data_IF_087243381898
#
_entry.id   IF_087243381898
#
_cell.length_a   1.000
_cell.length_b   1.000
_cell.length_c   1.000
_cell.angle_alpha   90.00
_cell.angle_beta   90.00
_cell.angle_gamma   90.00
#
_symmetry.space_group_name_H-M   'P 1'
#
loop_
_entity.id
_entity.type
_entity.pdbx_description
1 polymer ?
#
# COMPACT_ATOMS: atom_id res chain seq x y z
N UNK A 1 3.33 -24.07 -30.61
CA UNK A 1 2.18 -24.58 -31.36
C UNK A 1 1.28 -23.06 -32.08
N UNK A 2 0.54 -22.43 -31.20
CA UNK A 2 -0.24 -21.10 -31.78
C UNK A 2 0.86 -20.24 -31.99
N UNK A 3 1.83 -20.07 -31.85
CA UNK A 3 2.94 -18.66 -32.11
C UNK A 3 3.74 -19.58 -33.50
N UNK A 4 3.53 -21.01 -33.63
CA UNK A 4 4.05 -21.39 -34.96
C UNK A 4 3.15 -20.98 -36.25
N UNK A 5 1.93 -21.80 -35.79
CA UNK A 5 0.71 -21.24 -36.88
C UNK A 5 0.49 -20.11 -37.39
N UNK A 6 0.76 -18.61 -36.22
CA UNK A 6 0.63 -17.73 -36.60
C UNK A 6 1.80 -16.98 -37.87
N UNK A 7 2.77 -17.90 -37.20
CA UNK A 7 3.93 -17.48 -38.30
C UNK A 7 4.09 -18.11 -39.91
N UNK A 8 3.58 -19.36 -39.39
CA UNK A 8 2.90 -19.73 -41.13
C UNK A 8 2.02 -19.72 -41.68
N UNK A 9 1.29 -18.48 -40.94
CA UNK A 9 -0.24 -17.77 -42.03
C UNK A 9 -1.39 -19.37 -42.64
N UNK A 10 -2.18 -18.24 -42.91
CA UNK A 10 -3.06 -19.17 -43.37
C UNK A 10 -2.95 -20.46 -44.52
N UNK A 11 -3.08 -21.40 -44.39
CA UNK A 11 -3.02 -22.01 -45.73
C UNK A 11 -4.13 -21.53 -46.91
N UNK A 12 -3.07 -21.55 -48.03
CA UNK A 12 -3.88 -21.00 -49.07
C UNK A 12 -3.69 -22.47 -50.51
N UNK A 13 -4.00 -23.41 -50.04
CA UNK A 13 -3.96 -24.33 -51.42
C UNK A 13 -4.91 -23.92 -52.48
N UNK A 14 -4.50 -24.83 -53.59
CA UNK A 14 -4.89 -24.60 -55.16
C UNK A 14 -6.36 -25.67 -55.06
N UNK A 15 -7.48 -24.97 -54.24
CA UNK A 15 -8.54 -26.06 -54.31
C UNK A 15 -9.65 -26.08 -55.54
N UNK A 16 -9.59 -27.09 -55.97
CA UNK A 16 -10.71 -27.83 -56.91
C UNK A 16 -12.04 -28.03 -56.61
N UNK A 17 -12.77 -26.97 -55.82
CA UNK A 17 -14.19 -26.66 -55.53
C UNK A 17 -14.90 -26.53 -56.47
N UNK A 18 -15.57 -26.91 -56.82
CA UNK A 18 -16.33 -26.53 -57.62
C UNK A 18 -18.38 -26.71 -57.42
N UNK A 19 -18.79 -26.07 -57.97
CA UNK A 19 -20.44 -25.93 -57.59
C UNK A 19 -21.24 -25.67 -58.91
N UNK A 20 -22.15 -26.78 -59.16
CA UNK A 20 -23.19 -26.41 -60.08
C UNK A 20 -24.17 -25.70 -59.57
N UNK A 21 -24.43 -24.62 -60.58
CA UNK A 21 -25.78 -23.34 -60.21
C UNK A 21 -26.64 -24.20 -61.43
N UNK A 22 -27.87 -23.73 -60.74
CA UNK A 22 -28.85 -24.01 -61.61
C UNK A 22 -30.07 -22.30 -62.11
N UNK A 23 -29.79 -21.54 -63.08
CA UNK A 23 -30.84 -20.52 -63.11
C UNK A 23 -31.99 -20.85 -64.03
N UNK A 24 -33.07 -20.39 -63.88
CA UNK A 24 -34.71 -20.52 -64.37
C UNK A 24 -33.84 -21.03 -65.81
N UNK A 25 -33.07 -20.96 -66.71
CA UNK A 25 -32.93 -20.92 -68.15
C UNK A 25 -31.59 -21.56 -68.64
N UNK A 26 -30.61 -21.82 -66.95
CA UNK A 26 -28.86 -21.98 -68.05
C UNK A 26 -28.83 -22.90 -66.34
N UNK A 27 -27.78 -24.25 -66.94
CA UNK A 27 -26.80 -24.83 -65.72
C UNK A 27 -25.54 -24.21 -66.06
N UNK A 28 -24.84 -23.85 -64.87
CA UNK A 28 -23.44 -23.16 -65.05
C UNK A 28 -22.60 -23.89 -63.72
N UNK A 29 -21.44 -23.93 -63.98
CA UNK A 29 -20.41 -24.51 -62.82
C UNK A 29 -19.46 -23.03 -62.15
N UNK A 30 -19.82 -22.84 -60.84
CA UNK A 30 -18.57 -22.38 -60.34
C UNK A 30 -17.44 -22.96 -59.84
N UNK A 31 -16.34 -21.77 -60.02
CA UNK A 31 -15.26 -22.63 -59.46
C UNK A 31 -14.54 -21.61 -58.34
N UNK A 32 -13.92 -22.33 -57.53
CA UNK A 32 -13.25 -21.47 -56.59
C UNK A 32 -11.97 -21.11 -57.37
N UNK A 33 -12.03 -19.58 -57.12
CA UNK A 33 -10.53 -18.94 -57.68
C UNK A 33 -9.77 -18.30 -56.20
N UNK A 34 -8.57 -18.36 -56.66
CA UNK A 34 -7.32 -17.90 -55.76
C UNK A 34 -7.03 -16.51 -55.33
N UNK A 35 -7.66 -15.95 -56.44
CA UNK A 35 -7.95 -14.15 -55.95
C UNK A 35 -9.21 -14.24 -54.98
N UNK A 36 -9.72 -14.96 -54.22
CA UNK A 36 -10.62 -14.47 -53.02
C UNK A 36 -9.33 -15.31 -51.96
N UNK A 37 -8.71 -15.43 -51.97
CA UNK A 37 -7.56 -15.47 -50.91
C UNK A 37 -6.98 -13.37 -50.56
N UNK A 38 -6.63 -13.33 -51.94
CA UNK A 38 -6.76 -12.02 -51.71
C UNK A 38 -7.06 -10.86 -50.99
N UNK A 39 -8.65 -11.07 -51.66
CA UNK A 39 -9.67 -10.15 -51.21
C UNK A 39 -9.88 -10.56 -49.87
N UNK A 40 -10.06 -11.84 -49.29
CA UNK A 40 -10.20 -11.88 -47.64
C UNK A 40 -8.99 -13.14 -47.02
N UNK A 41 -7.63 -12.14 -46.35
CA UNK A 41 -6.71 -12.68 -46.16
C UNK A 41 -6.69 -13.44 -45.01
N UNK A 42 -7.89 -13.51 -44.06
CA UNK A 42 -8.09 -14.54 -43.33
C UNK A 42 -8.68 -15.84 -43.76
N UNK A 43 -9.27 -15.65 -44.46
CA UNK A 43 -9.63 -17.27 -45.58
C UNK A 43 -8.75 -18.09 -45.79
N UNK A 44 -8.94 -19.53 -45.71
CA UNK A 44 -7.91 -20.74 -45.40
C UNK A 44 -8.89 -21.56 -45.98
N UNK A 45 -8.11 -22.70 -46.58
CA UNK A 45 -8.30 -24.33 -47.19
C UNK A 45 -8.08 -25.69 -47.24
N UNK A 46 -8.53 -26.08 -47.26
CA UNK A 46 -8.13 -27.80 -47.12
C UNK A 46 -8.46 -28.58 -48.72
N UNK A 47 -6.97 -29.16 -48.82
CA UNK A 47 -7.06 -30.25 -49.61
C UNK A 47 -7.97 -31.10 -49.51
N UNK A 48 -7.83 -31.63 -48.44
CA UNK A 48 -8.70 -33.24 -48.09
C UNK A 48 -9.59 -33.24 -48.41
N UNK A 49 -10.50 -32.25 -47.34
CA UNK A 49 -12.00 -31.84 -47.26
C UNK A 49 -13.09 -31.03 -48.40
N UNK A 50 -11.73 -30.61 -49.27
CA UNK A 50 -12.31 -29.74 -50.64
C UNK A 50 -13.13 -28.24 -50.00
N UNK A 51 -12.56 -28.05 -48.88
CA UNK A 51 -13.59 -26.91 -48.42
C UNK A 51 -12.82 -25.52 -47.56
N UNK A 52 -13.45 -24.66 -47.63
CA UNK A 52 -12.85 -23.15 -47.16
C UNK A 52 -13.24 -22.87 -45.64
N UNK A 53 -12.51 -22.14 -44.80
CA UNK A 53 -12.34 -22.05 -43.28
C UNK A 53 -12.10 -20.94 -42.95
N UNK A 54 -11.97 -20.23 -41.82
CA UNK A 54 -11.44 -19.41 -40.96
C UNK A 54 -10.08 -19.48 -40.22
N UNK A 55 -9.17 -18.92 -40.67
CA UNK A 55 -8.10 -19.21 -39.99
C UNK A 55 -7.66 -18.46 -38.39
N UNK A 56 -7.74 -17.21 -38.14
CA UNK A 56 -8.38 -16.51 -36.72
C UNK A 56 -9.01 -18.04 -36.17
N UNK A 57 -10.38 -18.20 -36.36
CA UNK A 57 -11.55 -19.16 -35.84
C UNK A 57 -10.98 -20.03 -35.69
N UNK A 58 -9.69 -20.70 -36.70
CA UNK A 58 -9.26 -22.21 -36.34
C UNK A 58 -8.41 -22.29 -35.39
N UNK A 59 -7.65 -21.19 -35.19
CA UNK A 59 -6.56 -21.24 -34.19
C UNK A 59 -7.11 -20.94 -32.44
N UNK A 60 -8.39 -19.89 -32.58
CA UNK A 60 -8.67 -19.22 -31.25
C UNK A 60 -10.18 -20.00 -30.88
N UNK A 61 -10.73 -20.59 -31.76
CA UNK A 61 -12.59 -20.75 -31.84
C UNK A 61 -12.84 -21.17 -30.70
N UNK A 62 -12.01 -22.70 -30.12
CA UNK A 62 -12.10 -22.96 -28.60
C UNK A 62 -12.45 -22.08 -27.62
N UNK A 63 -11.34 -20.67 -27.41
CA UNK A 63 -11.26 -19.67 -26.51
C UNK A 63 -12.71 -18.63 -26.17
N UNK A 64 -12.94 -18.87 -27.84
CA UNK A 64 -13.98 -17.72 -27.43
C UNK A 64 -15.32 -18.03 -26.84
N UNK A 65 -14.92 -18.76 -25.34
CA UNK A 65 -16.01 -19.10 -24.31
C UNK A 65 -17.51 -19.88 -25.03
N UNK A 66 -17.38 -20.36 -23.29
CA UNK A 66 -18.55 -21.27 -23.25
C UNK A 66 -19.96 -20.74 -23.14
N UNK A 67 -20.35 -19.95 -23.93
CA UNK A 67 -21.84 -18.99 -24.21
C UNK A 67 -21.98 -17.97 -25.28
N UNK A 68 -20.61 -18.23 -26.34
CA UNK A 68 -21.03 -17.77 -28.18
C UNK A 68 -21.06 -19.06 -28.99
N UNK A 69 -21.90 -19.37 -29.74
CA UNK A 69 -21.81 -20.05 -30.25
C UNK A 69 -20.24 -19.83 -31.73
N UNK A 70 -19.92 -20.05 -31.66
CA UNK A 70 -18.92 -20.02 -32.59
C UNK A 70 -20.11 -21.01 -34.06
N UNK A 71 -19.53 -20.17 -35.53
CA UNK A 71 -20.18 -21.06 -36.36
C UNK A 71 -19.38 -21.84 -36.88
N UNK A 72 -19.53 -23.15 -36.46
CA UNK A 72 -18.79 -24.60 -36.46
C UNK A 72 -18.71 -24.39 -38.03
N UNK A 73 -19.44 -24.08 -39.25
CA UNK A 73 -19.38 -24.00 -40.37
C UNK A 73 -18.03 -23.34 -40.90
N UNK A 74 -17.47 -22.68 -40.03
CA UNK A 74 -16.28 -21.89 -40.23
C UNK A 74 -14.69 -22.51 -39.77
N UNK A 75 -14.95 -23.48 -39.07
CA UNK A 75 -14.01 -24.31 -38.19
C UNK A 75 -14.15 -25.78 -38.30
N UNK A 76 -15.34 -26.30 -38.00
CA UNK A 76 -15.26 -28.12 -38.40
C UNK A 76 -16.02 -28.25 -39.53
N UNK A 77 -17.14 -27.73 -40.14
CA UNK A 77 -17.93 -27.83 -41.25
C UNK A 77 -16.72 -27.39 -42.34
N UNK A 78 -17.00 -26.64 -42.71
CA UNK A 78 -16.34 -25.89 -43.74
C UNK A 78 -17.28 -25.30 -44.89
N UNK A 79 -16.74 -24.36 -45.59
CA UNK A 79 -17.70 -23.63 -46.45
C UNK A 79 -17.45 -24.14 -48.10
N UNK A 80 -18.48 -24.70 -48.78
CA UNK A 80 -18.09 -25.40 -50.30
C UNK A 80 -19.35 -24.86 -51.09
N UNK A 81 -20.20 -23.51 -50.52
CA UNK A 81 -21.10 -22.88 -50.70
C UNK A 81 -20.73 -21.76 -51.79
N UNK A 82 -19.97 -21.60 -52.78
CA UNK A 82 -19.60 -21.06 -53.45
C UNK A 82 -20.43 -19.88 -53.99
N UNK A 83 -21.74 -20.37 -54.23
CA UNK A 83 -22.63 -19.03 -55.25
C UNK A 83 -23.01 -18.04 -53.65
N UNK A 84 -23.41 -18.41 -51.97
CA UNK A 84 -23.33 -17.80 -51.17
C UNK A 84 -21.91 -16.77 -50.49
N UNK A 85 -21.14 -17.77 -51.12
CA UNK A 85 -19.72 -17.35 -50.17
C UNK A 85 -19.41 -15.67 -49.81
N UNK A 86 -19.48 -14.63 -50.93
CA UNK A 86 -19.25 -13.23 -50.51
C UNK A 86 -20.44 -13.30 -49.71
N UNK A 87 -21.65 -13.57 -49.26
CA UNK A 87 -22.20 -12.99 -47.97
C UNK A 87 -22.12 -13.86 -47.06
N UNK A 88 -21.42 -15.10 -47.03
CA UNK A 88 -20.72 -15.89 -45.94
C UNK A 88 -20.14 -14.50 -45.20
N UNK A 89 -18.96 -14.29 -46.26
CA UNK A 89 -17.46 -14.01 -46.12
C UNK A 89 -17.93 -12.96 -44.92
N UNK A 90 -18.80 -11.83 -45.53
CA UNK A 90 -19.27 -10.38 -45.22
C UNK A 90 -20.02 -10.88 -44.06
N UNK A 91 -20.65 -11.67 -43.49
CA UNK A 91 -21.28 -11.69 -42.44
C UNK A 91 -20.63 -12.68 -41.25
N UNK A 92 -19.73 -13.67 -41.45
CA UNK A 92 -18.43 -14.05 -40.47
C UNK A 92 -17.52 -12.88 -40.37
N UNK A 93 -16.85 -12.24 -40.86
CA UNK A 93 -16.04 -11.36 -40.82
C UNK A 93 -16.38 -10.05 -39.94
N UNK A 94 -17.75 -9.84 -40.09
CA UNK A 94 -18.62 -8.95 -38.67
C UNK A 94 -18.90 -9.61 -37.52
N UNK A 95 -18.86 -11.02 -37.14
CA UNK A 95 -19.61 -11.68 -36.23
C UNK A 95 -18.38 -11.28 -34.91
N UNK A 96 -18.68 -11.51 -34.13
CA UNK A 96 -18.60 -11.18 -32.64
C UNK A 96 -17.20 -12.04 -32.19
N UNK A 97 -17.33 -13.18 -32.67
CA UNK A 97 -16.66 -14.49 -32.76
C UNK A 97 -14.99 -14.42 -33.91
N UNK A 98 -15.62 -13.85 -35.13
CA UNK A 98 -14.27 -13.42 -35.41
C UNK A 98 -13.54 -12.22 -35.44
N UNK A 99 -13.95 -11.28 -35.17
CA UNK A 99 -13.89 -10.32 -34.47
C UNK A 99 -12.42 -10.44 -33.24
N UNK A 100 -13.09 -11.76 -32.03
CA UNK A 100 -12.29 -12.12 -30.93
C UNK A 100 -11.04 -12.68 -31.93
N UNK A 101 -11.35 -13.65 -32.07
CA UNK A 101 -10.14 -14.72 -32.77
C UNK A 101 -9.09 -13.75 -33.09
N UNK A 102 -9.20 -12.48 -34.35
CA UNK A 102 -8.61 -11.82 -35.15
C UNK A 102 -7.28 -11.23 -34.16
N UNK A 103 -8.29 -10.49 -32.86
CA UNK A 103 -8.02 -9.70 -32.14
C UNK A 103 -6.72 -10.52 -31.15
N UNK A 104 -7.10 -11.67 -30.70
CA UNK A 104 -6.51 -13.03 -29.76
C UNK A 104 -5.08 -13.01 -31.02
N UNK A 105 -5.14 -13.46 -32.40
CA UNK A 105 -3.94 -13.86 -33.39
C UNK A 105 -3.14 -12.38 -33.36
N UNK A 106 -3.68 -11.53 -33.41
CA UNK A 106 -2.93 -10.08 -33.85
C UNK A 106 -2.14 -10.21 -32.29
N UNK A 107 -2.66 -10.16 -31.26
CA UNK A 107 -1.90 -10.40 -29.61
C UNK A 107 -1.10 -10.93 -29.01
N UNK A 108 -1.31 -12.62 -29.71
CA UNK A 108 -0.20 -13.53 -29.53
C UNK A 108 1.07 -13.41 -29.89
N UNK A 109 2.01 -13.17 -28.99
CA UNK A 109 3.30 -12.90 -29.36
C UNK A 109 3.97 -11.46 -28.74
N UNK A 110 2.99 -10.52 -28.69
CA UNK A 110 3.58 -9.52 -28.45
C UNK A 110 3.41 -8.93 -26.82
N UNK A 111 2.41 -9.53 -26.27
CA UNK A 111 2.93 -9.34 -24.74
C UNK A 111 3.90 -10.78 -23.98
N UNK A 112 5.01 -9.57 -23.62
CA UNK A 112 5.99 -10.44 -22.58
C UNK A 112 5.65 -10.43 -21.39
N UNK A 113 5.42 -11.49 -20.95
CA UNK A 113 4.87 -12.06 -19.85
C UNK A 113 5.86 -11.65 -18.60
N UNK A 114 7.21 -11.34 -18.91
CA UNK A 114 8.16 -10.57 -18.34
C UNK A 114 7.77 -9.25 -18.10
N UNK A 115 7.88 -8.46 -18.90
CA UNK A 115 7.01 -7.51 -18.50
C UNK A 115 5.61 -6.71 -18.23
N UNK A 116 4.82 -7.51 -18.28
CA UNK A 116 3.64 -7.91 -17.21
C UNK A 116 3.75 -7.79 -16.10
N UNK A 117 4.73 -8.67 -15.63
CA UNK A 117 5.03 -9.29 -13.91
C UNK A 117 6.13 -8.05 -13.56
N UNK A 118 6.78 -7.72 -14.36
CA UNK A 118 7.64 -6.37 -14.01
C UNK A 118 6.67 -5.12 -14.02
N UNK A 119 6.03 -4.78 -14.62
CA UNK A 119 4.57 -3.52 -14.57
C UNK A 119 4.04 -4.01 -13.31
N UNK A 120 3.37 -5.23 -13.02
CA UNK A 120 2.44 -5.87 -11.60
C UNK A 120 3.15 -5.38 -10.41
N UNK A 121 4.33 -6.12 -10.79
CA UNK A 121 5.26 -5.65 -9.79
C UNK A 121 5.28 -4.01 -8.64
N UNK A 122 6.21 -3.42 -9.79
CA UNK A 122 6.54 -2.03 -9.76
C UNK A 122 5.24 -1.71 -9.62
N UNK A 123 4.02 -1.68 -9.65
CA UNK A 123 2.55 -1.01 -9.56
C UNK A 123 2.56 -1.39 -7.75
N UNK A 124 2.53 -2.73 -7.48
CA UNK A 124 2.39 -3.23 -6.15
C UNK A 124 3.45 -2.66 -5.05
N UNK A 125 5.34 -2.12 -5.22
CA UNK A 125 5.78 -1.63 -5.04
C UNK A 125 5.51 0.05 -4.57
N UNK A 126 4.79 0.61 -5.99
CA UNK A 126 4.33 1.80 -5.53
C UNK A 126 3.12 1.94 -4.87
N UNK A 127 1.91 1.64 -4.58
CA UNK A 127 1.11 1.21 -3.83
C UNK A 127 1.49 1.18 -2.62
N UNK A 128 2.77 0.15 -2.03
CA UNK A 128 3.15 0.24 -1.18
C UNK A 128 3.78 1.14 -0.01
N UNK A 129 4.78 1.96 -1.02
CA UNK A 129 5.23 3.42 -0.72
C UNK A 129 4.31 4.32 -0.43
N UNK A 130 3.36 4.33 -1.22
CA UNK A 130 1.82 5.34 -1.03
C UNK A 130 1.61 5.15 0.57
N UNK A 131 1.16 4.12 0.25
CA UNK A 131 0.47 3.83 1.49
C UNK A 131 1.38 4.16 2.77
N UNK A 132 2.68 3.74 2.70
CA UNK A 132 3.63 3.86 3.81
C UNK A 132 4.21 5.57 3.76
N UNK A 133 3.30 6.17 3.11
CA UNK A 133 3.80 8.04 3.29
C UNK A 133 2.15 8.49 4.25
N UNK A 134 1.24 7.57 3.25
CA UNK A 134 -0.12 7.95 4.13
C UNK A 134 -0.35 7.13 5.52
N UNK A 135 0.40 6.71 5.88
CA UNK A 135 0.29 6.04 7.74
C UNK A 135 1.39 6.95 8.28
N UNK A 136 2.67 7.47 7.59
CA UNK A 136 3.67 8.33 8.52
C UNK A 136 2.93 9.77 8.81
N UNK A 137 2.15 9.96 7.55
CA UNK A 137 1.63 11.49 7.37
C UNK A 137 0.44 11.56 9.08
N UNK A 138 -0.19 10.37 8.78
CA UNK A 138 -1.33 10.23 9.79
C UNK A 138 -0.58 10.01 11.26
N UNK A 139 0.38 8.92 11.29
CA UNK A 139 0.90 9.29 12.54
C UNK A 139 1.58 10.58 12.66
N UNK A 140 2.23 10.74 12.24
CA UNK A 140 2.47 12.28 12.13
C UNK A 140 1.36 13.53 13.42
N UNK A 141 0.13 12.85 12.73
CA UNK A 141 -0.70 14.31 13.24
C UNK A 141 -1.36 13.80 14.41
N UNK A 142 -0.77 12.32 14.55
CA UNK A 142 -1.27 11.51 16.04
C UNK A 142 -0.74 12.18 17.03
N UNK A 143 0.91 12.18 16.97
CA UNK A 143 2.06 12.48 17.37
C UNK A 143 1.93 14.69 17.67
N UNK A 144 1.72 15.02 17.00
CA UNK A 144 1.09 16.60 17.23
C UNK A 144 0.22 16.88 18.00
N UNK A 145 -0.84 16.57 18.11
CA UNK A 145 -1.90 16.20 19.36
C UNK A 145 -1.60 15.51 20.52
N UNK A 146 -0.51 14.30 20.43
CA UNK A 146 -0.23 13.90 22.01
C UNK A 146 0.90 15.49 22.59
N UNK A 147 1.62 15.82 21.54
CA UNK A 147 3.08 16.98 21.84
C UNK A 147 2.04 18.03 21.93
N UNK A 148 1.09 18.47 21.41
CA UNK A 148 0.37 19.39 22.03
C UNK A 148 -0.21 19.28 23.52
N UNK A 149 -1.10 18.48 23.37
CA UNK A 149 -1.51 17.90 24.98
C UNK A 149 0.05 18.30 26.33
N UNK A 150 1.02 17.48 25.77
CA UNK A 150 2.24 18.09 26.88
C UNK A 150 2.75 19.53 26.66
N UNK A 151 2.82 20.26 25.81
CA UNK A 151 3.20 21.51 25.55
C UNK A 151 2.28 22.49 26.20
N UNK A 152 0.87 22.35 26.50
CA UNK A 152 0.20 22.80 27.11
C UNK A 152 -0.38 22.20 28.40
N UNK A 153 0.44 21.48 28.90
CA UNK A 153 -0.02 21.06 30.47
C UNK A 153 -1.48 20.05 30.10
N UNK A 154 -1.66 19.56 29.27
CA UNK A 154 -3.28 19.53 29.45
C UNK A 154 -3.40 17.76 29.55
N UNK A 155 -4.61 17.57 30.41
CA UNK A 155 -4.58 16.03 30.18
C UNK A 155 -4.92 15.84 28.99
N UNK A 156 -4.17 14.03 28.59
CA UNK A 156 -4.87 13.80 27.58
C UNK A 156 -5.81 12.96 27.17
N UNK A 157 -6.48 12.26 28.76
CA UNK A 157 -7.94 11.20 28.44
C UNK A 157 -8.70 12.00 29.22
N UNK A 158 -9.81 11.52 28.77
CA UNK A 158 -10.84 12.22 29.51
C UNK A 158 -10.97 11.07 30.93
N UNK A 159 -12.25 11.45 31.90
CA UNK A 159 -12.52 10.66 33.15
C UNK A 159 -13.31 9.08 32.35
N UNK A 160 -14.68 9.45 31.40
CA UNK A 160 -14.84 8.61 30.00
C UNK A 160 -14.69 9.05 28.71
N UNK A 161 -13.84 8.13 28.34
CA UNK A 161 -13.35 7.73 26.96
C UNK A 161 -14.64 7.08 25.61
N UNK A 162 -15.53 6.35 26.45
CA UNK A 162 -17.09 5.91 26.07
C UNK A 162 -17.07 6.81 24.45
N UNK A 163 -17.80 5.88 23.62
CA UNK A 163 -18.48 6.76 22.27
C UNK A 163 -19.38 7.75 22.36
N UNK A 164 -19.83 7.58 23.80
CA UNK A 164 -21.75 8.51 24.09
C UNK A 164 -20.69 9.18 25.18
N UNK A 165 -19.62 9.34 25.58
CA UNK A 165 -18.88 10.47 26.70
C UNK A 165 -19.21 12.04 26.00
N UNK A 166 -19.77 12.39 26.82
CA UNK A 166 -19.56 14.13 26.21
C UNK A 166 -18.57 15.17 26.51
N UNK A 167 -17.18 14.19 27.19
CA UNK A 167 -15.95 14.54 27.64
C UNK A 167 -15.26 13.01 27.36
N UNK A 168 -14.81 13.00 26.37
CA UNK A 168 -14.14 11.73 25.98
C UNK A 168 -12.54 12.10 26.17
N UNK A 169 -12.22 12.99 26.92
CA UNK A 169 -10.36 13.49 26.49
C UNK A 169 -10.35 14.80 25.65
N UNK A 170 -9.01 15.54 26.17
CA UNK A 170 -9.07 16.48 25.12
C UNK A 170 -7.90 15.96 23.53
N UNK A 171 -7.36 14.55 24.46
CA UNK A 171 -6.77 13.99 22.80
C UNK A 171 -7.70 13.91 21.53
N UNK A 172 -8.68 13.06 22.22
CA UNK A 172 -10.18 12.49 21.32
C UNK A 172 -10.65 13.86 20.65
N UNK A 173 -10.85 14.85 21.33
CA UNK A 173 -11.44 15.83 21.01
C UNK A 173 -10.52 16.66 19.86
N UNK A 174 -9.16 16.88 19.97
CA UNK A 174 -8.59 17.30 19.02
C UNK A 174 -7.94 16.22 17.82
N UNK A 175 -8.13 14.88 18.12
CA UNK A 175 -8.17 14.52 16.74
C UNK A 175 -9.62 14.45 15.71
N UNK A 176 -10.81 14.93 16.63
CA UNK A 176 -11.81 14.95 15.75
C UNK A 176 -12.28 16.05 15.09
N UNK A 177 -11.41 17.34 15.88
CA UNK A 177 -11.30 19.06 15.47
C UNK A 177 -10.31 18.82 14.55
N UNK A 178 -9.26 17.88 13.93
CA UNK A 178 -7.77 17.93 13.03
C UNK A 178 -8.70 17.20 11.89
N UNK A 179 -9.86 16.09 12.24
CA UNK A 179 -10.20 15.36 11.29
C UNK A 179 -10.98 16.19 10.47
N UNK A 180 -11.96 17.44 10.80
CA UNK A 180 -12.78 18.32 10.18
C UNK A 180 -11.77 19.42 9.31
N UNK A 181 -10.70 19.80 9.46
CA UNK A 181 -9.41 20.52 8.80
C UNK A 181 -8.85 19.42 7.84
N UNK A 182 -8.43 18.16 7.96
CA UNK A 182 -7.58 17.48 7.24
C UNK A 182 -8.19 16.34 6.85
N UNK A 183 -8.79 16.25 5.48
CA UNK A 183 -9.19 15.08 4.88
C UNK A 183 -8.65 13.84 4.48
N UNK A 184 -7.61 13.55 5.12
CA UNK A 184 -6.33 12.49 4.58
C UNK A 184 -6.83 11.94 6.43
N UNK A 185 -6.96 12.92 7.58
CA UNK A 185 -7.24 12.23 9.11
C UNK A 185 -9.06 11.89 8.70
N UNK A 186 -9.56 12.52 8.39
CA UNK A 186 -10.99 12.42 7.84
C UNK A 186 -11.08 10.65 7.29
N UNK A 187 -10.51 10.55 6.50
CA UNK A 187 -10.59 9.16 5.47
C UNK A 187 -10.24 8.31 6.40
N UNK A 188 -9.18 8.48 6.99
CA UNK A 188 -8.39 7.36 8.12
C UNK A 188 -9.58 6.88 8.97
N UNK A 189 -9.64 8.26 9.21
CA UNK A 189 -10.90 7.94 10.57
C UNK A 189 -12.00 6.82 10.55
N UNK A 190 -12.69 7.12 9.34
CA UNK A 190 -13.84 6.55 8.65
C UNK A 190 -13.38 4.71 8.16
N UNK A 191 -12.50 5.08 7.62
CA UNK A 191 -11.93 4.56 6.62
C UNK A 191 -11.17 2.64 7.39
N UNK A 192 -10.36 3.26 8.33
CA UNK A 192 -9.74 2.13 9.12
C UNK A 192 -10.17 1.48 10.11
N UNK A 193 -10.19 0.16 10.00
CA UNK A 193 -10.67 -0.96 10.93
C UNK A 193 -9.54 -1.53 12.12
N UNK A 194 -8.28 -1.24 11.54
CA UNK A 194 -6.90 -1.43 12.59
C UNK A 194 -6.78 -1.13 13.31
N UNK A 195 -6.35 0.81 12.82
CA UNK A 195 -5.29 1.43 13.53
C UNK A 195 -5.98 2.41 13.57
N UNK A 196 -6.86 3.44 14.29
CA UNK A 196 -7.44 4.37 14.57
C UNK A 196 -6.40 5.86 15.10
N UNK A 197 -5.39 5.26 15.71
CA UNK A 197 -5.24 6.24 16.70
C UNK A 197 -5.39 6.63 18.11
N UNK A 198 -6.91 6.24 18.36
CA UNK A 198 -7.53 6.75 19.24
C UNK A 198 -7.75 6.70 20.56
N UNK A 199 -7.21 4.49 20.59
CA UNK A 199 -7.07 4.23 21.88
C UNK A 199 -6.53 4.68 23.11
N UNK A 200 -6.34 4.38 23.75
CA UNK A 200 -5.65 4.39 25.52
C UNK A 200 -4.14 3.45 25.09
N UNK A 201 -4.48 2.20 24.36
CA UNK A 201 -2.49 1.47 24.45
C UNK A 201 -2.39 2.15 23.51
N UNK A 202 -2.59 2.88 22.45
CA UNK A 202 -1.81 3.44 21.24
C UNK A 202 -1.26 4.92 21.64
N UNK A 203 -2.21 5.13 22.42
CA UNK A 203 -1.72 7.40 23.46
C UNK A 203 -0.61 6.58 24.01
N UNK A 204 -0.47 5.71 24.57
CA UNK A 204 0.84 5.13 25.52
C UNK A 204 1.64 5.15 24.63
N UNK A 205 1.44 4.16 23.85
CA UNK A 205 3.04 3.64 22.31
C UNK A 205 3.72 5.12 21.91
N UNK A 206 2.62 5.95 21.85
CA UNK A 206 3.27 7.31 21.06
C UNK A 206 3.50 7.96 22.29
N UNK A 207 3.15 7.98 23.43
CA UNK A 207 3.99 8.98 24.40
C UNK A 207 5.28 8.17 25.41
N UNK A 208 5.01 6.51 24.86
CA UNK A 208 6.72 5.92 24.95
C UNK A 208 7.94 6.14 24.12
N UNK A 209 7.16 6.04 22.67
CA UNK A 209 8.25 6.65 21.64
C UNK A 209 8.63 7.50 21.94
N UNK A 210 7.97 8.86 22.18
CA UNK A 210 8.41 10.21 22.34
C UNK A 210 9.41 10.23 23.05
N UNK A 211 8.74 9.64 24.73
CA UNK A 211 9.42 9.69 25.87
C UNK A 211 11.45 9.05 25.32
N UNK A 212 11.09 7.86 24.82
CA UNK A 212 12.16 7.53 24.60
C UNK A 212 13.45 8.12 23.78
N UNK A 213 12.79 8.70 22.44
CA UNK A 213 13.31 9.58 21.63
C UNK A 213 14.21 11.17 22.45
N UNK A 214 13.32 11.55 23.14
CA UNK A 214 13.51 13.01 23.89
C UNK A 214 14.71 12.40 25.09
N UNK A 215 14.72 11.28 25.71
CA UNK A 215 15.39 10.96 26.70
C UNK A 215 16.65 10.03 26.24
N UNK A 216 17.15 9.87 24.94
CA UNK A 216 18.07 9.27 23.92
C UNK A 216 18.91 10.82 23.88
N UNK A 217 18.31 11.46 22.99
CA UNK A 217 19.03 12.78 23.21
C UNK A 217 19.32 13.49 24.13
N UNK A 218 18.69 13.92 25.37
CA UNK A 218 19.27 14.64 26.49
C UNK A 218 20.39 13.45 26.91
N UNK A 219 20.16 12.17 27.03
CA UNK A 219 21.46 11.23 27.08
C UNK A 219 22.34 11.86 26.88
N UNK A 220 22.43 11.58 25.06
CA UNK A 220 23.85 11.98 24.37
C UNK A 220 23.96 13.88 24.37
N UNK A 221 22.78 14.55 24.80
CA UNK A 221 23.82 16.32 25.38
C UNK A 221 24.79 16.16 26.38
N UNK A 222 23.93 15.01 27.59
CA UNK A 222 24.71 14.85 29.27
C UNK A 222 26.16 14.40 28.87
N UNK A 223 25.87 12.76 27.95
CA UNK A 223 27.35 12.31 28.07
C UNK A 223 28.84 13.53 27.20
N UNK A 224 28.00 14.27 26.13
CA UNK A 224 28.95 15.11 25.57
C UNK A 224 29.23 16.66 26.40
N UNK A 225 28.48 16.91 27.49
CA UNK A 225 28.94 17.72 28.29
C UNK A 225 30.12 17.64 29.29
N UNK A 226 31.10 18.90 29.16
CA UNK A 226 32.24 18.73 30.21
C UNK A 226 31.82 18.19 31.27
N UNK A 227 30.93 19.18 32.01
CA UNK A 227 30.81 19.37 33.00
C UNK A 227 28.55 19.38 33.29
N UNK A 228 28.21 18.67 34.40
CA UNK A 228 27.03 18.06 34.82
C UNK A 228 27.17 19.20 36.34
N UNK A 229 25.57 19.33 36.83
CA UNK A 229 24.98 19.83 37.99
C UNK A 229 24.34 19.03 38.36
N UNK A 230 23.57 18.20 39.41
CA UNK A 230 22.31 17.58 39.51
C UNK A 230 21.86 18.75 40.92
N UNK A 231 19.93 19.01 40.59
CA UNK A 231 19.69 19.62 41.54
C UNK A 231 18.44 18.29 42.23
N UNK A 232 18.32 18.64 43.39
CA UNK A 232 17.54 17.41 44.37
C UNK A 232 16.71 18.09 44.75
N UNK A 233 15.34 18.03 44.71
CA UNK A 233 13.85 19.05 45.87
C UNK A 233 13.08 17.99 45.80
N UNK A 234 12.61 18.68 47.16
CA UNK A 234 11.74 17.92 47.98
C UNK A 234 10.40 18.19 47.68
N UNK A 235 9.35 16.93 47.19
CA UNK A 235 7.83 17.38 46.52
C UNK A 235 6.96 16.62 47.67
N UNK A 236 5.44 16.48 47.91
CA UNK A 236 5.04 16.22 48.72
C UNK A 236 4.07 15.63 47.31
N UNK A 237 3.84 14.49 46.78
CA UNK A 237 2.71 14.23 46.04
C UNK A 237 1.12 14.61 46.21
N UNK A 238 0.38 14.49 45.45
CA UNK A 238 -0.91 14.63 46.23
C UNK A 238 -1.93 13.52 47.35
N UNK A 239 -0.83 12.73 47.38
CA UNK A 239 -1.56 11.27 48.05
C UNK A 239 -0.92 11.63 49.63
N UNK A 240 0.26 12.90 49.61
CA UNK A 240 1.21 13.01 50.85
C UNK A 240 1.76 12.71 50.72
N UNK A 241 2.74 11.66 49.83
CA UNK A 241 3.94 10.81 50.05
C UNK A 241 4.63 11.91 49.51
N UNK A 242 5.74 11.84 50.70
CA UNK A 242 7.06 12.93 50.06
C UNK A 242 7.65 12.19 49.25
N UNK A 243 8.43 12.62 47.89
CA UNK A 243 9.06 12.37 46.72
C UNK A 243 10.19 13.47 47.32
N UNK A 244 11.42 13.01 46.44
CA UNK A 244 12.39 13.86 45.24
C UNK A 244 12.76 13.86 44.00
N UNK A 245 12.23 15.45 43.59
CA UNK A 245 12.45 15.46 42.34
C UNK A 245 14.06 15.93 41.87
N UNK A 246 14.57 14.55 40.70
CA UNK A 246 15.48 15.27 40.31
C UNK A 246 15.69 16.08 38.84
N UNK A 247 16.72 17.17 38.83
CA UNK A 247 16.85 17.87 37.70
C UNK A 247 18.28 17.60 37.59
N UNK A 248 18.47 17.76 36.25
CA UNK A 248 19.98 17.77 35.93
C UNK A 248 20.11 18.91 34.77
N UNK A 249 21.04 19.29 35.48
CA UNK A 249 21.81 20.75 34.28
C UNK A 249 22.73 20.65 33.93
N UNK A 250 23.18 20.77 32.49
CA UNK A 250 24.10 20.58 31.75
C UNK A 250 24.37 21.79 30.78
N UNK A 251 25.74 22.18 30.29
CA UNK A 251 26.48 22.77 29.33
C UNK A 251 26.21 22.17 27.62
N UNK A 252 24.94 22.25 27.04
CA UNK A 252 25.32 22.30 25.58
C UNK A 252 25.44 23.25 24.34
N UNK A 253 26.57 23.68 23.44
CA UNK A 253 26.81 24.57 22.72
C UNK A 253 26.54 25.83 23.39
N UNK A 254 27.24 25.95 24.97
CA UNK A 254 27.54 27.21 25.41
C UNK A 254 26.07 27.23 25.96
N UNK A 255 25.12 26.76 25.99
CA UNK A 255 24.09 27.32 26.93
C UNK A 255 23.56 26.31 27.65
N UNK A 256 23.34 26.54 28.53
CA UNK A 256 22.62 25.91 30.05
C UNK A 256 21.55 25.19 29.78
N UNK A 257 21.54 24.02 29.91
CA UNK A 257 19.89 23.29 29.97
C UNK A 257 19.45 22.94 31.26
N UNK A 258 18.16 22.78 31.71
CA UNK A 258 17.66 22.06 32.78
C UNK A 258 16.74 20.59 32.14
N UNK A 259 16.84 19.52 32.92
CA UNK A 259 15.58 18.70 32.39
C UNK A 259 15.64 17.55 33.40
N UNK A 260 14.04 18.05 33.58
CA UNK A 260 13.81 17.09 34.29
C UNK A 260 13.91 15.70 34.56
N UNK A 261 14.70 14.75 35.44
CA UNK A 261 15.67 12.84 35.39
C UNK A 261 14.21 12.64 35.82
N UNK A 262 13.79 12.49 37.14
CA UNK A 262 13.30 11.74 37.42
C UNK A 262 12.47 11.68 39.28
N UNK A 263 11.39 11.39 39.29
CA UNK A 263 10.78 11.11 40.39
C UNK A 263 11.72 9.97 41.06
N UNK A 264 12.46 10.05 42.66
CA UNK A 264 12.90 9.49 43.22
C UNK A 264 11.76 9.30 44.40
N UNK A 265 12.08 7.67 45.56
CA UNK A 265 11.28 8.02 46.43
C UNK A 265 12.09 7.03 47.63
N UNK A 266 13.42 7.59 48.32
CA UNK A 266 14.12 7.25 49.42
C UNK A 266 13.12 6.40 50.48
N UNK A 267 14.00 5.65 50.76
CA UNK A 267 13.50 4.69 52.26
C UNK A 267 13.15 5.95 53.12
N UNK A 268 14.16 6.66 53.47
CA UNK A 268 14.15 7.52 54.73
C UNK A 268 14.88 9.19 53.58
N UNK A 269 14.84 10.22 54.54
CA UNK A 269 15.56 11.45 54.02
C UNK A 269 16.66 12.07 54.48
N UNK A 270 17.59 11.02 54.98
CA UNK A 270 18.52 11.23 55.34
C UNK A 270 19.51 11.62 54.52
N UNK A 271 20.41 12.73 54.63
CA UNK A 271 21.30 13.37 53.40
C UNK A 271 22.30 11.85 53.06
N UNK A 272 22.53 11.18 53.95
CA UNK A 272 23.81 10.15 53.36
C UNK A 272 22.53 8.95 52.01
N UNK A 273 21.38 8.52 52.73
CA UNK A 273 20.04 8.09 51.65
C UNK A 273 20.17 8.71 50.73
N UNK A 274 19.69 10.04 50.36
CA UNK A 274 19.20 10.74 49.25
C UNK A 274 20.48 10.90 48.64
N UNK A 275 22.20 11.04 49.40
CA UNK A 275 23.17 11.03 48.35
C UNK A 275 23.38 9.92 47.29
N UNK A 276 23.29 8.11 47.86
CA UNK A 276 23.01 6.99 47.96
C UNK A 276 22.48 6.92 46.50
N UNK A 277 20.76 7.47 46.61
CA UNK A 277 19.71 7.12 45.45
C UNK A 277 19.87 7.63 44.31
N UNK A 278 20.73 9.45 44.37
CA UNK A 278 21.23 9.82 43.74
C UNK A 278 22.25 9.01 42.87
N UNK A 279 23.19 8.61 43.41
CA UNK A 279 24.41 7.71 42.80
C UNK A 279 24.23 7.00 42.38
N UNK A 280 22.80 5.94 42.87
CA UNK A 280 22.50 4.90 41.83
C UNK A 280 21.63 5.56 41.16
N UNK A 281 20.77 6.03 40.77
CA UNK A 281 20.48 6.79 39.23
C UNK A 281 21.33 7.60 38.38
N UNK A 282 22.50 8.54 38.55
CA UNK A 282 23.69 8.50 37.61
C UNK A 282 24.32 7.16 37.18
N UNK A 283 24.11 6.45 37.99
CA UNK A 283 24.95 5.24 37.65
C UNK A 283 23.75 4.68 36.76
N UNK A 284 22.71 4.04 36.94
CA UNK A 284 21.79 3.86 35.92
C UNK A 284 21.45 4.39 34.43
N UNK A 285 21.93 5.79 34.88
CA UNK A 285 21.52 6.46 33.21
C UNK A 285 23.09 6.61 32.48
N UNK A 286 23.54 5.92 33.20
CA UNK A 286 25.27 5.63 32.53
C UNK A 286 26.37 7.36 32.46
N UNK A 287 25.83 8.19 32.98
CA UNK A 287 26.26 9.47 33.71
C UNK A 287 27.92 9.81 34.27
N UNK A 288 28.59 10.15 33.31
CA UNK A 288 30.12 9.71 34.37
C UNK A 288 30.09 11.05 35.61
N UNK A 289 29.95 10.40 36.32
CA UNK A 289 30.57 10.85 37.86
C UNK A 289 31.06 12.16 37.84
N UNK A 290 32.74 11.77 37.24
CA UNK A 290 33.88 12.88 37.53
C UNK A 290 33.46 14.01 36.85
N UNK A 291 32.01 14.27 35.80
CA UNK A 291 31.50 15.56 35.25
C UNK A 291 30.69 16.22 36.42
N UNK A 292 30.82 15.95 37.50
CA UNK A 292 29.72 16.27 38.43
C UNK A 292 30.31 17.28 39.07
N UNK A 293 29.67 18.56 38.92
CA UNK A 293 30.61 19.57 39.78
C UNK A 293 29.55 20.44 40.48
N UNK A 294 28.60 19.98 40.86
CA UNK A 294 27.46 20.35 41.84
C UNK A 294 26.73 19.56 42.31
N UNK A 295 26.10 19.67 43.13
CA UNK A 295 24.85 19.25 44.20
C UNK A 295 24.23 20.48 44.45
N UNK A 296 22.92 20.78 44.38
CA UNK A 296 21.87 21.42 44.78
C UNK A 296 20.49 20.88 45.53
N UNK A 297 20.48 20.72 47.32
CA UNK A 297 19.43 20.59 47.40
C UNK A 297 18.59 21.67 48.20
N UNK A 298 17.58 21.54 48.84
CA UNK A 298 16.62 22.32 49.01
C UNK A 298 16.99 21.89 50.96
N UNK A 299 17.34 22.94 51.72
CA UNK A 299 17.30 22.44 52.75
C UNK A 299 16.09 23.14 53.33
N UNK A 300 15.40 22.06 54.50
CA UNK A 300 14.55 22.58 55.55
C UNK A 300 15.45 22.61 56.88
N UNK A 301 15.40 24.11 57.90
CA UNK A 301 16.15 24.10 59.15
C UNK A 301 15.42 22.63 60.01
N UNK A 302 16.78 21.56 60.26
CA UNK A 302 16.58 21.15 61.16
C UNK A 302 15.27 21.13 62.47
#
# INVERSE_FOLDING_TARGET
MRLELKAKGPPRPEIALTQKCRSKTKTFTRAFKSEQYIKTPWLCGCEDSNKLFCFPCLVFGACAGAGGGGESVWTDTGVDDLAHLSIKVKKHSQSRSHMLCEVQLSSIGRHDIRKALDTAYRKSIREFNERVDENRYILRRLIDCVVFCGAFQVALRGHDESTESRNPGIYRGLIDFVSEIDLAMKQHLSSSTVFKGTSKTIQNDILDAIYEVCRSEIQKQITNAEFIAIQADESTDCSTIQQLVLIIRYLHNGKIFERFLKFIQPKDYTAEVIAAEIMKELDSLNINKNKLIGQTTTELPS
#
